data_IF_984725179646
#
_entry.id   IF_984725179646
#
_cell.length_a   1.000
_cell.length_b   1.000
_cell.length_c   1.000
_cell.angle_alpha   90.00
_cell.angle_beta   90.00
_cell.angle_gamma   90.00
#
_symmetry.space_group_name_H-M   'P 1'
#
loop_
_entity.id
_entity.type
_entity.pdbx_description
1 polymer ?
#
# COMPACT_ATOMS: atom_id res chain seq x y z
N UNK A 1 14.78 -15.89 21.72
CA UNK A 1 14.35 -16.37 20.24
C UNK A 1 14.21 -15.32 19.60
N UNK A 2 14.56 -15.01 18.08
CA UNK A 2 14.98 -14.26 17.20
C UNK A 2 14.84 -12.71 17.47
N UNK A 3 15.73 -11.85 17.76
CA UNK A 3 15.77 -10.34 17.54
C UNK A 3 15.62 -10.07 16.23
N UNK A 4 14.34 -9.01 15.46
CA UNK A 4 13.87 -8.67 14.14
C UNK A 4 14.59 -9.65 13.13
N UNK A 5 14.33 -10.30 12.60
CA UNK A 5 14.42 -11.07 11.08
C UNK A 5 13.60 -10.16 10.49
N UNK A 6 14.59 -8.85 9.87
CA UNK A 6 13.82 -8.11 8.84
C UNK A 6 13.74 -8.75 7.33
N UNK A 7 12.95 -9.19 6.79
CA UNK A 7 11.79 -9.46 6.05
C UNK A 7 12.09 -8.92 4.86
N UNK A 8 12.44 -7.74 4.48
CA UNK A 8 12.41 -6.29 3.55
C UNK A 8 12.06 -5.24 4.29
N UNK A 9 12.19 -4.20 3.26
CA UNK A 9 11.04 -3.06 2.99
C UNK A 9 9.97 -2.93 2.60
N UNK A 10 9.13 -2.16 3.34
CA UNK A 10 7.99 -1.40 2.07
C UNK A 10 9.09 -0.09 1.38
N UNK A 11 8.17 0.49 0.33
CA UNK A 11 9.12 1.50 -0.36
C UNK A 11 7.64 2.49 -0.95
N UNK A 12 7.31 3.21 -0.30
CA UNK A 12 6.55 4.13 -0.90
C UNK A 12 7.18 5.01 -1.41
N UNK A 13 6.79 5.03 -2.99
CA UNK A 13 7.24 6.23 -3.55
C UNK A 13 6.19 7.01 -4.22
N UNK A 14 6.34 8.46 -3.68
CA UNK A 14 5.52 10.11 -3.82
C UNK A 14 6.21 9.96 -5.31
N UNK A 15 5.29 9.83 -6.41
CA UNK A 15 5.76 10.09 -7.98
C UNK A 15 4.87 11.57 -7.96
N UNK A 16 4.75 12.06 -7.02
CA UNK A 16 3.13 13.28 -7.01
C UNK A 16 4.24 14.56 -6.65
N UNK A 17 3.56 15.83 -8.31
CA UNK A 17 3.92 16.82 -7.65
C UNK A 17 3.44 17.79 -6.36
N UNK A 18 2.94 16.94 -5.20
CA UNK A 18 2.44 17.50 -4.16
C UNK A 18 2.87 16.27 -2.81
N UNK A 19 3.18 16.67 -2.13
CA UNK A 19 3.83 15.88 -0.36
C UNK A 19 2.59 15.01 -0.23
N UNK A 20 2.66 13.91 0.63
CA UNK A 20 1.69 13.37 0.86
C UNK A 20 1.87 12.94 2.40
N UNK A 21 1.07 12.89 2.79
CA UNK A 21 1.08 12.74 4.68
C UNK A 21 0.12 11.02 4.61
N UNK A 22 1.04 10.01 5.17
CA UNK A 22 1.15 8.94 5.78
C UNK A 22 0.76 8.30 7.03
N UNK A 23 -0.06 7.42 7.31
CA UNK A 23 -0.17 7.02 8.55
C UNK A 23 0.02 5.30 8.87
N UNK A 24 1.06 4.75 9.25
CA UNK A 24 0.96 3.30 9.37
C UNK A 24 0.32 2.96 10.96
N UNK A 25 -0.23 1.62 10.51
CA UNK A 25 -1.89 1.64 11.09
C UNK A 25 -1.71 -0.06 11.73
N UNK A 26 -2.45 -0.69 12.41
CA UNK A 26 -2.16 -2.13 12.51
C UNK A 26 -3.80 -2.26 13.55
N UNK A 27 -3.94 -3.16 13.85
CA UNK A 27 -5.08 -3.86 14.99
C UNK A 27 -5.70 -2.65 16.10
N UNK A 28 -4.42 -2.25 17.12
CA UNK A 28 -4.71 -1.26 18.13
C UNK A 28 -3.59 -0.10 17.84
N UNK A 29 -3.14 0.28 17.10
CA UNK A 29 -2.15 1.27 16.77
C UNK A 29 -2.24 2.19 15.59
N UNK A 30 -2.22 3.24 15.76
CA UNK A 30 -2.44 4.11 14.15
C UNK A 30 -1.26 5.30 14.89
N UNK A 31 -0.22 5.80 14.35
CA UNK A 31 0.83 6.10 14.20
C UNK A 31 0.54 7.36 13.80
N UNK A 32 1.44 8.61 14.11
CA UNK A 32 0.96 10.00 13.85
C UNK A 32 1.41 10.60 12.16
N UNK A 33 0.61 11.72 11.38
CA UNK A 33 1.21 11.84 9.95
C UNK A 33 2.43 11.98 9.85
N UNK A 34 3.52 11.19 8.90
CA UNK A 34 4.85 11.23 8.75
C UNK A 34 4.59 11.47 7.18
N UNK A 35 5.28 12.86 6.96
CA UNK A 35 5.21 13.60 5.59
C UNK A 35 5.83 12.99 4.27
N UNK A 36 5.47 12.69 3.35
CA UNK A 36 6.08 12.02 2.03
C UNK A 36 6.38 13.22 1.30
N UNK A 37 7.41 14.18 1.07
CA UNK A 37 7.97 14.96 0.23
C UNK A 37 7.25 14.47 -1.36
N UNK A 38 6.91 15.86 -2.02
CA UNK A 38 6.84 15.25 -3.52
C UNK A 38 7.96 14.53 -3.72
N UNK A 39 8.00 14.19 -4.97
CA UNK A 39 9.17 13.17 -5.87
C UNK A 39 10.00 12.77 -5.01
N UNK A 40 9.75 12.04 -3.96
CA UNK A 40 10.22 11.03 -2.91
C UNK A 40 10.20 10.03 -2.70
N UNK A 41 11.12 9.02 -1.91
CA UNK A 41 10.95 7.86 -1.81
C UNK A 41 10.70 8.02 -0.05
N UNK A 42 9.88 7.15 0.68
CA UNK A 42 9.43 6.58 2.21
C UNK A 42 9.75 5.43 2.27
N UNK A 43 11.15 5.12 3.14
CA UNK A 43 11.14 3.25 3.64
C UNK A 43 10.84 3.06 4.98
N UNK A 44 10.28 1.87 4.70
CA UNK A 44 10.50 1.09 6.34
C UNK A 44 10.48 -0.82 6.27
N UNK A 45 11.30 -0.85 7.14
CA UNK A 45 11.65 -2.40 7.48
C UNK A 45 10.11 -3.01 7.46
N UNK A 46 9.85 -4.11 7.03
CA UNK A 46 8.91 -5.29 7.47
C UNK A 46 9.49 -6.31 8.18
N UNK A 47 8.68 -5.96 9.27
CA UNK A 47 8.84 -7.16 10.35
C UNK A 47 8.03 -8.14 10.32
N UNK A 48 8.20 -9.46 11.32
CA UNK A 48 7.16 -10.40 11.19
C UNK A 48 6.98 -10.40 12.59
N UNK A 49 6.83 -9.23 13.39
CA UNK A 49 6.33 -9.45 14.48
C UNK A 49 6.36 -7.79 15.32
N UNK A 50 4.66 -7.54 16.08
CA UNK A 50 5.15 -6.42 16.52
C UNK A 50 4.18 -6.77 17.67
N UNK A 51 4.55 -6.04 18.80
CA UNK A 51 3.84 -6.03 20.00
C UNK A 51 3.30 -5.23 19.91
N UNK A 52 1.61 -5.94 20.74
CA UNK A 52 0.66 -4.91 20.99
C UNK A 52 0.19 -5.37 22.53
N UNK A 53 -0.83 -4.39 22.56
CA UNK A 53 -1.37 -3.95 24.01
C UNK A 53 -1.66 -4.87 25.02
N UNK A 54 -1.44 -4.67 26.13
CA UNK A 54 -2.03 -6.31 26.86
C UNK A 54 -0.98 -7.86 26.73
N UNK A 55 0.59 -7.44 26.91
CA UNK A 55 1.40 -8.00 26.42
C UNK A 55 1.13 -9.53 24.99
N UNK A 56 0.30 -8.71 24.54
CA UNK A 56 0.63 -9.58 22.98
C UNK A 56 1.39 -9.42 22.43
N UNK A 57 1.86 -10.37 21.20
CA UNK A 57 2.61 -10.04 20.06
C UNK A 57 1.90 -11.25 19.00
N UNK A 58 1.74 -10.16 18.18
CA UNK A 58 1.15 -11.00 16.69
C UNK A 58 2.47 -11.29 16.07
N UNK A 59 2.89 -12.18 15.84
CA UNK A 59 3.86 -13.09 15.40
C UNK A 59 3.61 -13.83 13.86
N UNK A 60 4.05 -13.67 12.97
CA UNK A 60 3.36 -13.64 11.33
C UNK A 60 1.56 -13.26 11.27
N UNK A 61 1.35 -13.09 10.43
CA UNK A 61 -0.07 -12.47 10.34
C UNK A 61 -0.38 -10.98 10.65
N UNK A 62 0.39 -10.10 10.59
CA UNK A 62 0.41 -8.78 11.65
C UNK A 62 -0.27 -7.96 10.15
N UNK A 63 -1.50 -7.53 9.72
CA UNK A 63 -2.41 -6.56 9.18
C UNK A 63 -1.50 -5.23 9.27
N UNK A 64 -1.11 -4.79 8.41
CA UNK A 64 -0.60 -3.17 8.52
C UNK A 64 -0.79 -2.43 7.30
N UNK A 65 -1.47 -1.62 7.31
CA UNK A 65 -2.05 -0.70 6.61
C UNK A 65 -1.30 0.94 6.55
N UNK A 66 -0.96 1.08 5.12
CA UNK A 66 -0.66 2.87 5.33
C UNK A 66 -1.80 3.49 4.99
N UNK A 67 -2.10 4.46 5.26
CA UNK A 67 -3.05 5.28 5.08
C UNK A 67 -2.78 6.38 4.29
N UNK A 68 -2.98 6.88 3.46
CA UNK A 68 -2.46 7.99 2.35
C UNK A 68 -3.19 8.70 2.37
N UNK A 69 -2.75 10.29 2.53
CA UNK A 69 -3.64 11.23 2.26
C UNK A 69 -3.29 12.90 1.69
N UNK A 70 -3.73 13.57 1.21
CA UNK A 70 -3.30 14.93 0.60
C UNK A 70 -3.04 15.67 1.52
N UNK A 71 -3.58 15.29 2.84
CA UNK A 71 -3.47 16.78 3.79
C UNK A 71 -2.90 15.84 5.17
N UNK A 72 -3.43 16.96 6.21
CA UNK A 72 -2.56 16.54 7.46
C UNK A 72 -3.89 15.63 8.06
N UNK A 73 -4.60 15.45 7.85
CA UNK A 73 -5.74 14.65 8.20
C UNK A 73 -6.66 13.66 7.31
N UNK A 74 -6.52 12.53 8.52
CA UNK A 74 -7.18 11.52 7.77
C UNK A 74 -8.25 11.40 8.02
N UNK A 75 -9.49 11.32 6.83
CA UNK A 75 -11.00 11.40 6.65
C UNK A 75 -11.49 9.87 6.14
N UNK A 76 -12.04 9.05 7.04
CA UNK A 76 -12.35 7.56 6.12
C UNK A 76 -13.34 7.81 5.86
N UNK A 77 -13.79 6.50 5.30
CA UNK A 77 -15.32 6.43 4.64
C UNK A 77 -15.73 6.97 3.44
N UNK A 78 -17.23 7.05 3.23
CA UNK A 78 -17.09 7.54 1.74
C UNK A 78 -17.05 8.77 1.51
N UNK A 79 -16.50 9.16 0.56
CA UNK A 79 -15.90 10.43 0.13
C UNK A 79 -14.88 10.79 0.74
N UNK A 80 -14.40 10.40 1.76
CA UNK A 80 -12.95 10.57 2.75
C UNK A 80 -11.69 10.88 1.45
N UNK A 81 -11.14 11.10 2.26
CA UNK A 81 -9.58 10.79 1.60
C UNK A 81 -8.71 10.31 1.72
N UNK A 82 -8.55 9.21 1.82
CA UNK A 82 -7.71 7.95 2.27
C UNK A 82 -7.67 6.97 1.68
N UNK A 83 -6.78 6.71 0.34
CA UNK A 83 -5.94 5.65 -0.13
C UNK A 83 -5.39 4.39 0.76
N UNK A 84 -5.50 3.37 1.03
CA UNK A 84 -4.95 2.39 1.60
C UNK A 84 -4.04 1.62 0.73
N UNK A 85 -2.59 1.27 1.15
CA UNK A 85 -1.98 0.03 0.88
C UNK A 85 -1.84 -0.52 1.99
N UNK A 86 -2.37 -2.25 1.89
CA UNK A 86 -2.06 -3.07 2.72
C UNK A 86 -1.18 -3.78 2.88
N UNK A 87 -0.59 -4.54 3.93
CA UNK A 87 0.05 -6.26 3.55
C UNK A 87 0.33 -7.12 4.68
N UNK A 88 0.21 -7.94 4.53
CA UNK A 88 0.18 -8.97 6.13
C UNK A 88 1.55 -10.04 5.54
N UNK A 89 2.34 -10.42 6.58
CA UNK A 89 3.29 -11.86 6.34
C UNK A 89 2.20 -12.94 6.67
N UNK A 90 2.50 -13.69 6.24
CA UNK A 90 1.77 -15.31 6.69
C UNK A 90 2.85 -16.27 6.04
N UNK A 91 3.31 -17.60 6.46
CA UNK A 91 3.88 -19.01 6.00
C UNK A 91 4.78 -18.31 4.93
N UNK A 92 6.03 -17.23 5.14
CA UNK A 92 7.24 -16.86 4.15
C UNK A 92 6.65 -15.88 2.57
N UNK A 93 4.96 -15.60 3.17
CA UNK A 93 4.84 -14.89 1.53
C UNK A 93 4.32 -13.45 2.38
N UNK A 94 4.56 -12.13 1.76
CA UNK A 94 3.77 -10.98 1.63
C UNK A 94 2.14 -11.37 0.78
N UNK A 95 1.13 -11.04 1.72
CA UNK A 95 0.12 -10.39 1.16
C UNK A 95 0.00 -8.92 0.86
N UNK A 96 -0.60 -8.69 0.14
CA UNK A 96 -0.99 -7.00 -0.52
C UNK A 96 -1.87 -6.92 -1.27
N UNK A 97 -2.54 -5.86 -1.13
CA UNK A 97 -3.64 -5.04 -2.11
C UNK A 97 -3.35 -3.85 -1.58
N UNK A 98 -4.67 -2.99 -2.16
CA UNK A 98 -4.54 -1.67 -2.30
C UNK A 98 -6.40 -1.28 -1.95
N UNK A 99 -6.31 -0.36 -1.15
CA UNK A 99 -8.09 -0.10 -0.81
C UNK A 99 -8.29 1.53 -1.26
N UNK A 100 -9.67 1.81 -2.33
CA UNK A 100 -9.80 3.13 -1.95
C UNK A 100 -11.35 3.19 -0.89
N UNK A 101 -11.78 2.23 -0.39
CA UNK A 101 -13.28 2.25 0.41
C UNK A 101 -13.35 3.06 1.31
N UNK A 102 -12.46 3.85 1.75
CA UNK A 102 -12.27 5.02 2.58
C UNK A 102 -12.01 6.62 1.80
N UNK A 103 -12.15 6.76 0.48
CA UNK A 103 -12.60 7.88 -0.16
C UNK A 103 -13.00 7.83 -1.12
N UNK A 104 -13.52 6.51 -1.73
CA UNK A 104 -14.91 6.53 -2.80
C UNK A 104 -15.84 7.13 -2.54
N UNK A 105 -16.33 7.85 -3.33
CA UNK A 105 -17.94 8.95 -3.41
C UNK A 105 -18.91 7.98 -3.59
N UNK A 106 -18.80 7.06 -4.83
CA UNK A 106 -19.90 6.31 -5.21
C UNK A 106 -19.77 4.85 -5.16
N UNK A 107 -20.47 4.09 -4.76
CA UNK A 107 -20.75 2.49 -4.72
C UNK A 107 -21.59 2.08 -5.24
N UNK A 108 -21.66 2.54 -6.32
CA UNK A 108 -22.96 1.88 -7.08
C UNK A 108 -22.34 1.35 -8.18
N UNK A 109 -22.50 -0.48 -8.03
CA UNK A 109 -21.70 -1.45 -8.81
C UNK A 109 -21.02 -0.67 -10.09
N UNK A 110 -19.85 -1.36 -10.15
CA UNK A 110 -19.01 -0.26 -11.39
C UNK A 110 -18.74 0.83 -12.03
N UNK A 111 -19.36 1.42 -10.55
CA UNK A 111 -19.07 3.57 -11.34
C UNK A 111 -18.73 4.21 -10.19
N UNK A 112 -17.77 3.48 -9.75
CA UNK A 112 -16.95 4.13 -8.19
C UNK A 112 -16.57 5.31 -8.75
N UNK A 113 -16.47 6.39 -8.03
CA UNK A 113 -15.64 7.34 -8.02
C UNK A 113 -14.67 7.43 -7.26
N UNK A 114 -13.71 7.56 -7.40
CA UNK A 114 -12.24 7.29 -6.50
C UNK A 114 -11.69 8.81 -6.68
N UNK A 115 -12.09 10.05 -7.16
CA UNK A 115 -11.58 11.34 -7.58
C UNK A 115 -10.94 11.85 -6.44
N UNK A 116 -11.66 11.21 -5.14
CA UNK A 116 -10.94 12.23 -4.04
C UNK A 116 -9.91 11.06 -3.03
N UNK A 117 -9.82 9.90 -3.80
CA UNK A 117 -8.26 9.23 -3.44
C UNK A 117 -7.11 9.81 -3.77
N UNK A 118 -6.43 10.24 -3.38
CA UNK A 118 -5.02 10.44 -3.42
C UNK A 118 -4.78 9.57 -4.42
N UNK A 119 -3.62 10.43 -5.27
CA UNK A 119 -2.72 9.21 -6.71
C UNK A 119 -4.37 8.55 -7.54
N UNK A 120 -5.11 8.56 -7.78
CA UNK A 120 -6.39 8.17 -8.17
C UNK A 120 -6.25 8.83 -9.93
N UNK A 121 -6.32 9.74 -9.79
CA UNK A 121 -6.40 10.28 -11.26
C UNK A 121 -4.90 10.50 -12.14
N UNK A 122 -4.10 10.17 -11.22
CA UNK A 122 -2.82 9.92 -12.04
C UNK A 122 -1.50 8.51 -11.86
N UNK A 123 -2.15 7.38 -11.70
CA UNK A 123 -2.32 5.78 -11.45
C UNK A 123 -1.49 5.35 -10.36
N UNK A 124 -1.80 4.13 -10.06
CA UNK A 124 -1.36 3.60 -8.51
C UNK A 124 -0.84 1.91 -9.00
N UNK A 125 0.09 1.95 -8.05
CA UNK A 125 0.95 0.54 -8.42
C UNK A 125 1.89 0.20 -7.76
N UNK A 126 1.50 -1.43 -7.07
CA UNK A 126 2.20 -2.17 -6.20
C UNK A 126 2.60 -3.27 -7.13
N UNK A 127 4.29 -3.01 -6.37
CA UNK A 127 5.30 -4.19 -7.33
C UNK A 127 6.63 -4.73 -6.27
N UNK A 128 6.30 -5.83 -6.35
CA UNK A 128 8.02 -6.26 -5.60
C UNK A 128 9.48 -5.65 -6.68
N UNK A 129 10.45 -5.39 -5.83
CA UNK A 129 11.63 -5.30 -6.06
C UNK A 129 11.87 -6.17 -7.87
N UNK A 130 12.50 -5.43 -8.71
CA UNK A 130 12.83 -5.85 -9.88
C UNK A 130 14.05 -6.19 -9.85
N UNK A 131 15.45 -6.57 -9.92
CA UNK A 131 16.49 -6.69 -10.40
C UNK A 131 16.34 -6.41 -11.95
N UNK A 132 18.10 -6.39 -12.50
CA UNK A 132 17.97 -6.61 -13.81
C UNK A 132 17.29 -7.51 -14.45
N UNK A 133 17.06 -9.02 -13.70
CA UNK A 133 16.50 -9.67 -14.42
C UNK A 133 15.50 -11.06 -14.12
N UNK A 134 14.50 -10.58 -12.51
CA UNK A 134 13.76 -11.12 -12.39
C UNK A 134 12.97 -10.62 -11.09
N UNK A 135 11.27 -10.32 -11.09
CA UNK A 135 10.26 -10.54 -10.83
C UNK A 135 10.68 -11.64 -9.29
N UNK A 136 10.45 -11.50 -8.17
CA UNK A 136 11.04 -11.99 -7.18
C UNK A 136 9.58 -13.63 -6.84
N UNK A 137 8.77 -13.90 -8.03
CA UNK A 137 7.76 -14.24 -7.94
C UNK A 137 6.52 -13.47 -7.21
N UNK A 138 7.09 -12.31 -6.93
CA UNK A 138 5.80 -11.37 -6.83
C UNK A 138 4.91 -10.60 -7.86
N UNK A 139 3.70 -10.88 -7.38
CA UNK A 139 2.83 -10.49 -8.14
C UNK A 139 2.78 -8.73 -8.09
N UNK A 140 1.21 -7.88 -9.15
CA UNK A 140 1.89 -6.47 -9.28
C UNK A 140 0.02 -6.39 -9.03
N UNK A 141 -0.08 -5.18 -8.37
CA UNK A 141 -1.31 -4.38 -8.85
C UNK A 141 -1.02 -3.05 -9.56
N UNK A 142 -2.23 -2.74 -10.86
CA UNK A 142 -2.09 -1.96 -11.25
C UNK A 142 -3.43 -1.03 -11.55
N UNK A 143 -3.68 0.06 -10.98
CA UNK A 143 -4.36 1.45 -11.63
C UNK A 143 -4.03 2.05 -12.47
N UNK A 144 -5.01 2.39 -13.98
CA UNK A 144 -4.15 3.47 -14.73
C UNK A 144 -4.78 4.68 -14.02
N UNK A 145 -4.41 5.51 -14.40
CA UNK A 145 -4.64 6.92 -14.41
C UNK A 145 -6.68 7.50 -14.58
N UNK A 146 -7.09 7.66 -13.45
CA UNK A 146 -8.82 7.46 -12.95
C UNK A 146 -9.32 6.09 -13.99
N UNK A 147 -8.47 5.33 -13.82
CA UNK A 147 -9.29 3.39 -13.92
C UNK A 147 -10.12 3.39 -12.72
N UNK A 148 -10.95 2.27 -13.21
CA UNK A 148 -11.98 2.38 -12.15
C UNK A 148 -11.21 1.27 -11.03
N UNK A 149 -10.17 0.80 -12.15
CA UNK A 149 -9.51 -1.03 -11.41
C UNK A 149 -10.34 -2.10 -10.36
N UNK A 150 -12.01 -2.00 -10.83
CA UNK A 150 -12.48 -2.60 -10.16
C UNK A 150 -12.77 -4.20 -11.60
N UNK A 151 -11.81 -5.17 -10.93
CA UNK A 151 -11.33 -6.46 -11.36
C UNK A 151 -11.71 -7.41 -10.64
N UNK A 152 -11.89 -8.78 -11.07
CA UNK A 152 -12.30 -9.89 -10.41
C UNK A 152 -10.79 -10.47 -9.93
N UNK A 153 -10.40 -10.25 -8.53
CA UNK A 153 -9.11 -10.62 -8.17
C UNK A 153 -8.46 -10.10 -8.42
N UNK A 154 -8.58 -8.59 -8.71
CA UNK A 154 -7.77 -7.82 -9.58
C UNK A 154 -8.15 -6.76 -9.55
N UNK A 155 -6.77 -5.72 -9.15
CA UNK A 155 -7.10 -3.83 -9.12
C UNK A 155 -7.48 -3.60 -7.23
N UNK A 156 -8.11 -2.93 -7.20
CA UNK A 156 -8.38 -2.28 -6.19
C UNK A 156 -9.96 -2.83 -5.19
N UNK A 157 -10.35 -2.73 -3.42
CA UNK A 157 -11.07 -2.43 -2.85
C UNK A 157 -11.60 -0.81 -3.05
N UNK A 158 -13.05 -1.32 -3.48
CA UNK A 158 -13.98 -0.25 -3.54
C UNK A 158 -14.99 -0.94 -2.27
N UNK A 159 -14.86 -1.75 -2.12
CA UNK A 159 -15.97 -2.47 -0.32
C UNK A 159 -15.11 -3.18 0.28
N UNK A 160 -15.42 -3.12 1.50
CA UNK A 160 -14.75 -3.99 2.48
C UNK A 160 -15.22 -5.58 2.45
N UNK A 161 -15.96 -5.88 1.23
CA UNK A 161 -15.90 -7.48 1.55
C UNK A 161 -16.87 -7.44 0.01
N UNK A 162 -16.25 -7.94 -1.38
CA UNK A 162 -16.28 -7.79 -2.29
C UNK A 162 -16.90 -9.04 -2.72
N UNK A 163 -16.80 -10.28 -2.53
CA UNK A 163 -17.08 -11.61 -2.57
C UNK A 163 -18.79 -11.43 -1.94
N UNK A 164 -19.06 -10.89 -1.22
CA UNK A 164 -20.09 -10.84 -0.47
C UNK A 164 -21.12 -9.78 -1.22
N UNK A 165 -20.86 -8.56 -1.33
CA UNK A 165 -21.53 -7.49 -1.92
C UNK A 165 -21.56 -7.74 -3.54
N UNK A 166 -20.63 -7.85 -4.09
CA UNK A 166 -20.20 -7.59 -5.35
C UNK A 166 -19.90 -9.11 -6.72
N UNK A 167 -20.06 -10.11 -5.58
CA UNK A 167 -19.50 -11.51 -6.31
C UNK A 167 -18.45 -11.44 -7.07
N UNK A 168 -17.35 -10.36 -6.36
CA UNK A 168 -15.91 -10.40 -7.13
C UNK A 168 -15.01 -11.00 -5.78
N UNK A 169 -13.63 -11.98 -6.23
CA UNK A 169 -12.41 -12.15 -5.55
C UNK A 169 -12.11 -10.65 -5.20
N UNK A 170 -11.01 -11.18 -4.12
CA UNK A 170 -10.50 -10.35 -3.42
C UNK A 170 -9.10 -10.04 -4.20
N UNK A 171 -9.56 -9.00 -4.85
CA UNK A 171 -7.84 -8.59 -5.22
C UNK A 171 -6.70 -8.15 -4.43
N UNK A 172 -6.16 -9.39 -3.97
CA UNK A 172 -4.69 -9.83 -3.04
C UNK A 172 -4.08 -10.39 -4.15
N UNK A 173 -2.89 -9.79 -3.47
CA UNK A 173 -1.40 -10.49 -4.44
C UNK A 173 -0.37 -11.10 -3.30
N UNK A 174 0.70 -11.92 -3.81
CA UNK A 174 1.44 -12.55 -3.11
C UNK A 174 2.66 -12.40 -3.69
N UNK A 175 3.90 -12.20 -2.69
CA UNK A 175 5.32 -12.01 -3.16
C UNK A 175 5.93 -12.57 -2.22
N UNK A 176 6.52 -13.72 -2.58
CA UNK A 176 7.62 -14.32 -1.17
C UNK A 176 8.89 -13.48 -0.29
N UNK A 177 8.80 -14.13 0.81
CA UNK A 177 9.31 -13.04 1.55
C UNK A 177 10.71 -13.92 1.78
N UNK A 178 11.07 -14.87 0.74
CA UNK A 178 11.96 -15.59 1.49
C UNK A 178 13.71 -14.96 1.21
N UNK A 179 13.12 -14.10 1.63
CA UNK A 179 15.21 -13.36 1.21
C UNK A 179 15.03 -12.04 1.49
N UNK A 180 16.17 -11.94 3.31
CA UNK A 180 16.17 -10.47 3.61
C UNK A 180 16.50 -9.95 2.69
N UNK A 181 16.52 -8.64 2.08
CA UNK A 181 16.44 -7.50 1.25
C UNK A 181 15.20 -7.48 0.30
N UNK A 182 14.42 -7.92 0.06
CA UNK A 182 13.42 -7.52 -0.57
C UNK A 182 12.99 -5.99 -0.47
N UNK A 183 12.46 -5.34 -1.75
CA UNK A 183 11.19 -4.60 -1.34
C UNK A 183 10.01 -4.46 -1.94
N UNK A 184 9.36 -3.85 -1.67
CA UNK A 184 7.58 -3.91 -1.81
C UNK A 184 7.05 -2.72 -2.04
N UNK A 185 7.10 -2.19 -3.68
CA UNK A 185 6.73 -0.75 -3.59
C UNK A 185 5.65 -0.33 -3.73
N UNK A 186 5.16 0.95 -3.10
CA UNK A 186 3.83 0.97 -3.02
C UNK A 186 3.83 2.94 -4.32
N UNK A 187 3.56 2.45 -5.55
CA UNK A 187 4.16 3.75 -5.87
C UNK A 187 2.86 4.61 -6.55
N UNK A 188 3.07 6.06 -6.06
CA UNK A 188 1.68 6.56 -6.23
C UNK A 188 2.07 8.00 -7.39
N UNK A 189 1.20 8.37 -8.25
CA UNK A 189 1.18 9.09 -9.42
C UNK A 189 2.10 8.85 -10.78
N UNK A 190 2.03 7.08 -11.22
CA UNK A 190 2.59 6.30 -11.93
C UNK A 190 2.75 7.66 -13.11
N UNK A 191 1.64 8.30 -13.72
CA UNK A 191 2.12 8.89 -14.96
C UNK A 191 2.82 10.04 -14.87
N UNK A 192 3.54 10.23 -13.64
CA UNK A 192 4.46 11.70 -13.37
C UNK A 192 5.93 10.92 -13.92
N UNK A 193 6.40 9.78 -14.28
CA UNK A 193 7.34 9.43 -14.45
C UNK A 193 8.43 9.03 -13.37
N UNK A 194 9.24 8.01 -13.40
CA UNK A 194 10.12 7.56 -11.87
C UNK A 194 10.64 8.71 -11.47
N UNK A 195 11.35 8.90 -10.05
CA UNK A 195 12.21 9.66 -9.74
C UNK A 195 13.55 9.38 -10.00
N UNK A 196 14.44 10.46 -10.55
CA UNK A 196 15.92 9.94 -11.29
C UNK A 196 16.50 9.59 -9.86
N UNK A 197 17.23 8.84 -9.70
CA UNK A 197 18.16 8.13 -8.93
C UNK A 197 19.29 8.69 -8.69
N UNK A 198 19.46 10.12 -9.03
CA UNK A 198 20.56 11.05 -8.48
C UNK A 198 20.22 11.89 -6.68
N UNK A 199 18.69 11.37 -6.18
CA UNK A 199 18.64 12.34 -5.29
C UNK A 199 18.41 11.18 -3.61
N UNK A 200 18.97 10.01 -4.06
CA UNK A 200 19.24 8.69 -2.78
C UNK A 200 20.46 8.52 -1.98
N UNK A 201 21.35 9.37 -2.23
CA UNK A 201 22.23 9.25 -1.68
C UNK A 201 23.33 10.27 -0.44
N UNK A 202 21.85 11.22 0.09
CA UNK A 202 21.82 11.86 1.43
C UNK A 202 21.55 11.44 2.52
N UNK A 203 21.10 10.09 2.22
CA UNK A 203 20.57 9.78 4.01
C UNK A 203 21.15 8.38 4.11
N UNK A 204 22.29 7.84 4.23
CA UNK A 204 22.94 6.89 4.54
C UNK A 204 23.37 7.29 5.97
#
# INVERSE_FOLDING_TARGET
MAKDQKNGNIVLVNQCNYDLYIWEAWEAYQSGPIKVPARSPFRKDIVSQYDLPKNRTCIDNCGVTYKVSKTQKLIGGKGGNQLQFEFATRAGLIYFDMSFVDCVKDLRYRSGDASNCPSWAEGIRIEGQKPPQQTYGCGSLECGPKDMCIHNGDGAYYVDEPKQKWNLQDPVKTCPTYKAGMELYFRTCTQNGDIPHRVSSLFA
#
